data_IF_723166239374
#
_entry.id   IF_723166239374
#
_cell.length_a   1.000
_cell.length_b   1.000
_cell.length_c   1.000
_cell.angle_alpha   90.00
_cell.angle_beta   90.00
_cell.angle_gamma   90.00
#
_symmetry.space_group_name_H-M   'P 1'
#
loop_
_entity.id
_entity.type
_entity.pdbx_description
1 polymer ?
#
# COMPACT_ATOMS: atom_id res chain seq x y z
N UNK A 1 -14.93 42.68 -12.92
CA UNK A 1 -14.57 42.12 -13.87
C UNK A 1 -13.01 41.14 -13.63
N UNK A 2 -12.84 39.92 -12.96
CA UNK A 2 -12.30 39.10 -12.23
C UNK A 2 -11.09 39.17 -13.74
N UNK A 3 -9.58 39.53 -13.30
CA UNK A 3 -8.35 39.88 -14.27
C UNK A 3 -8.37 37.82 -14.63
N UNK A 4 -7.49 37.47 -15.59
CA UNK A 4 -7.14 36.45 -16.25
C UNK A 4 -6.02 35.69 -14.95
N UNK A 5 -4.78 36.68 -14.48
CA UNK A 5 -4.65 36.38 -13.11
C UNK A 5 -5.45 35.82 -11.95
N UNK A 6 -6.38 36.70 -11.96
CA UNK A 6 -7.53 36.22 -10.14
C UNK A 6 -7.72 34.78 -10.79
N UNK A 7 -8.53 34.44 -12.13
CA UNK A 7 -8.90 33.50 -11.85
C UNK A 7 -8.27 32.10 -12.07
N UNK A 8 -6.96 32.11 -12.67
CA UNK A 8 -5.96 31.20 -12.28
C UNK A 8 -5.33 30.72 -10.56
N UNK A 9 -5.62 31.99 -10.20
CA UNK A 9 -5.62 32.26 -8.44
C UNK A 9 -6.51 31.50 -7.63
N UNK A 10 -7.71 31.43 -7.87
CA UNK A 10 -8.85 31.10 -7.72
C UNK A 10 -8.74 29.45 -8.18
N UNK A 11 -8.67 29.04 -9.42
CA UNK A 11 -8.79 27.90 -9.76
C UNK A 11 -7.70 27.15 -8.92
N UNK A 12 -6.02 27.28 -9.08
CA UNK A 12 -5.34 26.82 -7.60
C UNK A 12 -5.93 26.32 -6.42
N UNK A 13 -6.74 27.66 -6.00
CA UNK A 13 -7.40 27.10 -4.35
C UNK A 13 -8.29 26.22 -4.30
N UNK A 14 -9.51 25.95 -5.49
CA UNK A 14 -10.05 24.97 -5.00
C UNK A 14 -9.29 24.05 -5.81
N UNK A 15 -8.38 23.56 -6.72
CA UNK A 15 -7.88 22.54 -6.64
C UNK A 15 -6.74 21.68 -5.61
N UNK A 16 -6.28 22.66 -4.60
CA UNK A 16 -6.09 22.21 -3.23
C UNK A 16 -7.36 21.57 -2.36
N UNK A 17 -7.92 22.65 -2.26
CA UNK A 17 -9.20 22.55 -1.57
C UNK A 17 -9.48 20.87 -2.20
N UNK A 18 -10.33 21.06 -3.18
CA UNK A 18 -10.90 19.68 -3.67
C UNK A 18 -10.07 18.15 -3.70
N UNK A 19 -8.96 18.60 -3.80
CA UNK A 19 -7.71 17.25 -3.77
C UNK A 19 -7.65 16.83 -2.11
N UNK A 20 -7.87 18.17 -1.26
CA UNK A 20 -7.32 17.52 0.34
C UNK A 20 -8.68 17.15 0.50
N UNK A 21 -9.58 17.67 0.09
CA UNK A 21 -10.95 16.88 0.69
C UNK A 21 -11.73 15.45 0.39
N UNK A 22 -10.95 15.52 -0.83
CA UNK A 22 -11.08 13.84 -1.65
C UNK A 22 -10.17 13.19 -1.06
N UNK A 23 -8.83 13.28 -0.55
CA UNK A 23 -8.24 12.32 -0.17
C UNK A 23 -8.23 12.18 1.67
N UNK A 24 -9.35 12.77 2.10
CA UNK A 24 -9.47 12.75 3.42
C UNK A 24 -10.71 11.50 3.43
N UNK A 25 -11.61 12.08 2.36
CA UNK A 25 -13.21 11.42 2.09
C UNK A 25 -12.73 9.74 1.48
N UNK A 26 -11.68 9.20 0.70
CA UNK A 26 -10.79 8.38 0.06
C UNK A 26 -10.02 7.44 1.54
N UNK A 27 -9.33 8.11 2.38
CA UNK A 27 -9.08 7.47 3.78
C UNK A 27 -9.73 7.45 4.23
N UNK A 28 -11.35 7.52 5.06
CA UNK A 28 -11.78 7.56 5.52
C UNK A 28 -13.17 6.08 5.24
N UNK A 29 -13.11 5.96 3.43
CA UNK A 29 -13.50 4.88 2.75
C UNK A 29 -12.67 3.68 2.37
N UNK A 30 -11.22 3.85 2.62
CA UNK A 30 -9.91 2.82 2.91
C UNK A 30 -10.27 1.93 3.84
N UNK A 31 -10.56 2.55 5.69
CA UNK A 31 -10.86 2.13 6.73
C UNK A 31 -12.17 1.58 6.63
N UNK A 32 -13.27 2.11 6.70
CA UNK A 32 -14.87 1.73 6.77
C UNK A 32 -15.47 0.85 5.14
N UNK A 33 -15.14 1.08 3.81
CA UNK A 33 -15.57 0.89 2.86
C UNK A 33 -15.70 -0.27 2.57
N UNK A 34 -14.64 -1.24 2.60
CA UNK A 34 -14.71 -2.78 2.26
C UNK A 34 -15.73 -3.00 3.41
N UNK A 35 -15.95 -3.31 4.77
CA UNK A 35 -16.96 -3.77 5.89
C UNK A 35 -18.48 -2.85 5.22
N UNK A 36 -18.21 -1.71 4.79
CA UNK A 36 -19.65 -1.59 4.49
C UNK A 36 -20.28 -1.81 3.50
N UNK A 37 -19.51 -1.97 2.19
CA UNK A 37 -19.49 -3.04 0.97
C UNK A 37 -19.97 -4.16 0.79
N UNK A 38 -19.47 -4.83 2.01
CA UNK A 38 -19.09 -6.45 2.10
C UNK A 38 -20.25 -7.46 3.01
N UNK A 39 -20.63 -6.11 3.59
CA UNK A 39 -21.54 -6.73 5.12
C UNK A 39 -22.85 -7.76 4.31
N UNK A 40 -23.16 -6.74 3.31
CA UNK A 40 -24.37 -7.78 2.51
C UNK A 40 -24.46 -9.20 2.09
N UNK A 41 -23.01 -9.08 1.36
CA UNK A 41 -22.31 -10.61 1.15
C UNK A 41 -22.29 -11.67 1.91
N UNK A 42 -21.45 -11.20 2.62
CA UNK A 42 -20.78 -11.83 4.15
C UNK A 42 -20.79 -11.62 5.33
N UNK A 43 -22.11 -11.86 5.53
CA UNK A 43 -22.86 -11.21 6.86
C UNK A 43 -22.28 -11.66 7.96
N UNK A 44 -21.76 -13.07 7.71
CA UNK A 44 -20.73 -14.01 8.75
C UNK A 44 -19.39 -13.21 9.43
N UNK A 45 -18.64 -12.71 8.41
CA UNK A 45 -17.76 -11.64 8.32
C UNK A 45 -17.80 -9.92 8.63
N UNK A 46 -19.02 -9.74 9.20
CA UNK A 46 -19.38 -8.46 9.20
C UNK A 46 -18.79 -7.83 10.59
N UNK A 47 -18.52 -9.06 11.65
CA UNK A 47 -17.88 -8.59 12.95
C UNK A 47 -16.53 -9.10 12.67
N UNK A 48 -15.70 -8.15 13.37
CA UNK A 48 -13.86 -8.68 13.18
C UNK A 48 -13.61 -9.70 14.48
N UNK A 49 -14.60 -9.52 15.22
CA UNK A 49 -14.36 -10.01 16.75
C UNK A 49 -13.97 -11.88 16.68
N UNK A 50 -14.83 -11.86 15.79
CA UNK A 50 -14.77 -14.02 15.40
C UNK A 50 -14.00 -14.13 14.04
N UNK A 51 -13.44 -13.26 13.82
CA UNK A 51 -12.62 -13.74 12.34
C UNK A 51 -11.07 -14.32 12.37
N UNK A 52 -10.52 -14.31 13.96
CA UNK A 52 -9.28 -15.06 13.91
C UNK A 52 -10.05 -16.76 14.24
N UNK A 53 -10.60 -16.94 15.16
CA UNK A 53 -11.18 -18.29 15.25
C UNK A 53 -11.90 -18.67 14.04
N UNK A 54 -12.47 -18.24 13.11
CA UNK A 54 -13.30 -18.65 11.61
C UNK A 54 -11.71 -18.92 11.29
N UNK A 55 -10.18 -18.66 10.91
CA UNK A 55 -9.40 -18.74 10.00
C UNK A 55 -8.68 -19.54 10.88
N UNK A 56 -8.71 -19.79 12.16
CA UNK A 56 -7.64 -21.01 12.83
C UNK A 56 -8.53 -22.01 12.73
N UNK A 57 -10.00 -22.31 12.96
CA UNK A 57 -10.10 -23.33 12.84
C UNK A 57 -10.36 -23.83 11.61
N UNK A 58 -10.72 -23.17 10.25
CA UNK A 58 -10.40 -23.05 8.93
C UNK A 58 -9.02 -24.21 8.14
N UNK A 59 -8.26 -22.78 8.78
CA UNK A 59 -6.73 -23.15 8.06
C UNK A 59 -6.17 -24.70 9.12
N UNK A 60 -6.87 -24.69 10.18
CA UNK A 60 -6.64 -26.30 11.09
C UNK A 60 -7.50 -27.64 10.15
N UNK A 61 -8.19 -27.46 9.29
CA UNK A 61 -8.93 -28.45 8.73
C UNK A 61 -8.53 -28.48 7.57
N UNK A 62 -7.78 -27.72 7.09
CA UNK A 62 -7.17 -27.35 5.55
C UNK A 62 -6.14 -28.32 6.30
N UNK A 63 -4.86 -28.04 6.98
CA UNK A 63 -3.66 -28.76 7.58
C UNK A 63 -4.09 -30.14 7.67
N UNK A 64 -5.34 -30.96 8.14
CA UNK A 64 -5.42 -31.93 8.69
C UNK A 64 -5.97 -32.44 7.74
N UNK A 65 -6.12 -31.79 6.08
CA UNK A 65 -6.41 -32.89 5.25
C UNK A 65 -5.60 -33.19 4.45
N UNK A 66 -5.92 -34.51 3.80
CA UNK A 66 -5.22 -35.29 2.80
C UNK A 66 -4.96 -34.60 1.45
N UNK A 67 -6.08 -33.66 1.32
CA UNK A 67 -6.25 -33.06 -0.49
C UNK A 67 -5.33 -31.74 0.09
N UNK A 68 -5.17 -31.17 -1.37
CA UNK A 68 -4.80 -30.07 -1.83
C UNK A 68 -5.47 -29.15 -1.84
N UNK A 69 -7.20 -29.74 -1.94
CA UNK A 69 -8.50 -28.42 -2.45
C UNK A 69 -8.40 -27.90 -0.93
N UNK A 70 -8.90 -26.62 -1.04
CA UNK A 70 -9.20 -25.63 0.04
C UNK A 70 -10.71 -26.62 0.31
N UNK A 71 -10.95 -26.35 1.77
CA UNK A 71 -12.03 -26.50 2.48
C UNK A 71 -13.34 -25.42 1.86
N UNK A 72 -14.35 -25.36 1.85
CA UNK A 72 -15.56 -24.45 1.03
C UNK A 72 -15.42 -23.51 2.42
N UNK A 73 -15.25 -23.65 3.52
CA UNK A 73 -15.15 -22.95 4.69
C UNK A 73 -14.18 -21.77 4.10
N UNK A 74 -12.88 -22.36 4.05
CA UNK A 74 -11.58 -21.27 3.62
C UNK A 74 -11.73 -20.66 2.39
N UNK A 75 -11.91 -21.24 1.46
CA UNK A 75 -12.47 -20.83 0.37
C UNK A 75 -13.16 -19.66 0.35
N UNK A 76 -14.19 -19.52 1.14
CA UNK A 76 -15.21 -18.28 1.63
C UNK A 76 -14.65 -17.13 2.29
N UNK A 77 -13.85 -17.34 3.39
CA UNK A 77 -13.03 -16.70 3.51
C UNK A 77 -12.19 -16.31 2.90
N UNK A 78 -11.58 -17.12 1.68
CA UNK A 78 -10.09 -16.59 0.91
C UNK A 78 -10.66 -15.58 -0.09
N UNK A 79 -12.40 -15.72 -0.63
CA UNK A 79 -12.86 -15.06 -1.22
C UNK A 79 -13.59 -13.31 -0.52
N UNK A 80 -14.03 -13.59 0.52
CA UNK A 80 -14.04 -12.36 1.42
C UNK A 80 -12.96 -11.41 1.37
N UNK A 81 -11.68 -12.07 1.94
CA UNK A 81 -10.60 -11.56 1.83
C UNK A 81 -9.83 -10.89 0.61
N UNK A 82 -10.15 -11.74 -0.44
CA UNK A 82 -9.55 -10.81 -1.76
C UNK A 82 -10.72 -9.77 -2.41
N UNK A 83 -12.20 -10.18 -1.96
CA UNK A 83 -12.92 -9.15 -2.28
C UNK A 83 -12.51 -7.34 -1.53
N UNK A 84 -12.46 -7.87 -0.53
CA UNK A 84 -11.82 -6.75 0.81
C UNK A 84 -10.93 -5.94 0.35
N UNK A 85 -9.58 -6.64 -0.32
CA UNK A 85 -8.63 -6.05 -0.53
C UNK A 85 -8.72 -5.55 -2.17
N UNK A 86 -9.61 -6.18 -2.96
CA UNK A 86 -9.74 -5.51 -4.09
C UNK A 86 -9.80 -4.03 -4.51
N UNK A 87 -11.50 -4.14 -3.00
CA UNK A 87 -12.03 -2.88 -2.82
C UNK A 87 -10.98 -1.72 -2.48
N UNK A 88 -10.22 -1.94 -1.54
CA UNK A 88 -8.96 -1.33 -1.14
C UNK A 88 -8.21 -0.88 -2.30
N UNK A 89 -7.53 -1.73 -3.41
CA UNK A 89 -6.93 -1.21 -4.31
C UNK A 89 -7.24 -0.20 -5.11
N UNK A 90 -8.78 -0.09 -5.51
CA UNK A 90 -9.39 0.58 -6.28
C UNK A 90 -9.04 2.34 -5.45
N UNK A 91 -9.60 2.23 -3.73
CA UNK A 91 -9.14 3.14 -3.11
C UNK A 91 -7.93 3.65 -3.01
N UNK A 92 -6.90 2.76 -3.14
CA UNK A 92 -5.58 2.89 -2.88
C UNK A 92 -4.71 3.86 -4.09
N UNK A 93 -5.45 3.48 -5.43
CA UNK A 93 -5.15 4.11 -6.87
C UNK A 93 -5.79 5.52 -6.51
N UNK A 94 -7.23 5.94 -6.40
CA UNK A 94 -7.78 6.95 -6.02
C UNK A 94 -6.79 7.95 -5.32
N UNK A 95 -6.21 6.76 -3.90
CA UNK A 95 -5.68 8.23 -2.87
C UNK A 95 -4.34 8.58 -3.43
N UNK A 96 -3.80 7.53 -4.45
CA UNK A 96 -2.07 8.08 -4.68
C UNK A 96 -2.27 9.43 -5.81
N UNK A 97 -3.49 9.57 -6.46
CA UNK A 97 -3.82 10.45 -7.80
C UNK A 97 -4.20 11.45 -7.06
N UNK A 98 -5.24 11.81 -5.78
CA UNK A 98 -5.30 12.59 -5.21
C UNK A 98 -4.20 13.15 -4.44
N UNK A 99 -3.38 12.40 -3.77
CA UNK A 99 -2.65 13.34 -2.81
C UNK A 99 -1.20 13.60 -4.21
N UNK A 100 -1.02 12.94 -5.14
CA UNK A 100 0.13 13.37 -6.28
C UNK A 100 -0.33 14.87 -6.78
N UNK A 101 -1.71 15.11 -7.17
CA UNK A 101 -2.56 16.41 -7.71
C UNK A 101 -2.10 16.95 -6.34
N UNK A 102 -2.74 17.32 -5.29
CA UNK A 102 -2.42 18.24 -4.34
C UNK A 102 -1.10 18.36 -3.90
N UNK A 103 -0.02 17.14 -4.00
CA UNK A 103 1.58 17.75 -3.66
C UNK A 103 1.88 18.76 -5.41
N UNK A 104 1.65 18.32 -6.09
CA UNK A 104 1.67 19.15 -6.97
C UNK A 104 1.30 20.97 -7.55
N UNK A 105 -0.12 20.79 -6.47
CA UNK A 105 -0.83 21.97 -6.76
C UNK A 105 -0.13 22.91 -5.87
N UNK A 106 -0.02 22.45 -4.71
CA UNK A 106 0.85 22.93 -3.89
C UNK A 106 2.37 22.97 -4.24
N UNK A 107 2.75 22.43 -5.05
CA UNK A 107 4.12 22.94 -5.86
C UNK A 107 4.37 23.93 -6.45
N UNK A 108 3.25 24.20 -7.19
CA UNK A 108 3.30 25.41 -7.89
C UNK A 108 2.53 26.61 -7.39
N UNK A 109 1.96 26.24 -5.89
CA UNK A 109 2.09 27.89 -5.54
C UNK A 109 2.88 28.01 -4.59
N UNK A 110 3.80 27.04 -4.73
CA UNK A 110 5.03 27.11 -3.43
C UNK A 110 5.84 28.26 -4.89
N UNK A 111 6.07 27.58 -6.17
CA UNK A 111 7.02 28.15 -6.65
C UNK A 111 6.56 29.99 -6.89
N UNK A 112 5.17 29.38 -7.52
CA UNK A 112 4.45 30.98 -7.75
C UNK A 112 4.10 32.61 -6.23
N UNK A 113 4.31 31.70 -5.32
CA UNK A 113 3.93 33.07 -4.06
C UNK A 113 5.14 33.52 -3.82
N UNK A 114 4.87 34.57 -2.82
CA UNK A 114 5.63 34.94 -1.89
C UNK A 114 5.57 34.53 -0.37
N UNK A 115 6.55 35.20 0.59
CA UNK A 115 6.39 35.74 1.93
C UNK A 115 6.21 34.32 2.67
N UNK A 116 5.47 34.16 3.61
CA UNK A 116 5.35 33.18 4.57
C UNK A 116 4.50 32.11 4.17
N UNK A 117 3.33 32.72 3.30
CA UNK A 117 2.74 31.98 2.69
C UNK A 117 2.93 30.93 1.68
N UNK A 118 3.93 30.92 0.74
CA UNK A 118 4.38 30.35 0.28
C UNK A 118 5.07 28.86 0.63
N UNK A 119 6.25 29.28 1.83
CA UNK A 119 6.73 28.47 2.33
C UNK A 119 5.61 27.18 3.07
N UNK A 120 4.46 27.52 3.58
CA UNK A 120 4.03 26.97 3.95
C UNK A 120 2.58 25.66 3.24
N UNK A 121 2.87 26.22 1.55
CA UNK A 121 2.85 25.68 0.59
C UNK A 121 3.81 24.40 -0.10
N UNK A 122 4.44 24.84 0.15
CA UNK A 122 6.18 24.05 0.19
C UNK A 122 5.88 22.72 1.22
N UNK A 123 5.52 23.08 2.84
CA UNK A 123 5.43 22.35 3.66
C UNK A 123 4.27 21.16 3.23
N UNK A 124 3.02 21.72 2.73
CA UNK A 124 2.02 21.35 2.67
C UNK A 124 2.20 19.93 0.91
N UNK A 125 3.00 20.66 0.45
CA UNK A 125 3.32 19.98 -0.31
C UNK A 125 4.26 18.28 -0.33
N UNK A 126 5.30 18.95 0.63
CA UNK A 126 5.84 17.20 1.08
C UNK A 126 5.12 16.59 1.85
N UNK A 127 4.50 16.94 2.88
CA UNK A 127 3.37 15.91 3.47
C UNK A 127 2.34 15.37 2.49
N UNK A 128 1.85 15.89 1.08
CA UNK A 128 1.00 15.39 0.56
C UNK A 128 1.81 14.12 -0.40
N UNK A 129 3.15 14.56 -0.84
CA UNK A 129 4.11 14.01 -1.53
C UNK A 129 4.27 12.90 -0.89
N UNK A 130 4.71 12.96 0.63
CA UNK A 130 4.54 12.05 1.26
C UNK A 130 3.47 10.75 1.78
N UNK A 131 2.21 11.00 1.57
CA UNK A 131 0.78 10.35 1.64
C UNK A 131 0.52 9.70 0.20
N UNK A 132 1.28 10.38 -1.15
CA UNK A 132 0.87 9.85 -1.87
C UNK A 132 1.93 8.41 -2.54
N UNK A 133 3.05 8.70 -1.36
CA UNK A 133 4.38 7.34 -1.56
C UNK A 133 3.46 6.29 -0.48
N UNK A 134 2.98 6.82 0.75
CA UNK A 134 2.04 5.61 1.92
C UNK A 134 1.19 4.95 1.14
N UNK A 135 0.26 5.88 0.10
CA UNK A 135 -0.56 5.62 -0.41
C UNK A 135 -0.57 4.13 -1.89
N UNK A 136 1.01 4.83 -2.43
CA UNK A 136 1.62 3.55 -3.23
C UNK A 136 2.04 2.29 -2.38
N UNK A 137 2.19 2.06 -1.27
CA UNK A 137 2.96 1.10 0.09
C UNK A 137 1.47 0.26 0.20
N UNK A 138 0.68 1.10 0.53
CA UNK A 138 -0.87 0.70 0.77
C UNK A 138 -1.12 -0.66 -0.90
N UNK A 139 -1.40 0.43 -1.49
CA UNK A 139 -1.54 -0.19 -2.85
C UNK A 139 -0.54 -1.69 -3.36
N UNK A 140 1.08 -1.41 -3.21
CA UNK A 140 1.75 -2.70 -3.13
C UNK A 140 0.74 -3.96 -2.81
N UNK A 141 0.51 -3.74 -1.10
CA UNK A 141 0.18 -4.46 0.22
C UNK A 141 -0.93 -4.89 -0.28
N UNK A 142 -2.48 -4.14 -0.60
CA UNK A 142 -3.24 -4.67 -1.16
C UNK A 142 -3.23 -5.27 -2.19
N UNK A 143 -2.48 -5.20 -3.60
CA UNK A 143 -2.15 -6.19 -4.62
C UNK A 143 -1.78 -7.41 -4.13
N UNK A 144 -0.52 -7.68 -3.06
CA UNK A 144 0.50 -8.97 -2.42
C UNK A 144 -1.30 -9.86 -1.97
N UNK A 145 -2.02 -8.96 -1.06
CA UNK A 145 -2.89 -9.82 -0.35
C UNK A 145 -4.37 -10.34 -1.32
N UNK A 146 -4.45 -9.76 -2.14
CA UNK A 146 -5.54 -10.13 -3.38
C UNK A 146 -4.59 -10.84 -4.11
N UNK A 147 -3.83 -10.99 -4.88
CA UNK A 147 -3.03 -11.95 -5.84
C UNK A 147 -3.22 -13.49 -4.92
N UNK A 148 -3.06 -13.42 -3.38
CA UNK A 148 -2.70 -14.81 -2.21
C UNK A 148 -3.65 -14.40 -1.40
N UNK A 149 -4.72 -14.74 -1.14
CA UNK A 149 -5.56 -13.71 -0.15
C UNK A 149 -5.50 -14.95 1.02
N UNK A 150 -5.55 -16.43 0.77
CA UNK A 150 -4.91 -17.42 1.87
C UNK A 150 -4.06 -16.66 2.82
N UNK A 151 -2.59 -16.72 2.27
CA UNK A 151 -1.47 -16.28 2.88
C UNK A 151 -1.63 -15.10 3.38
N UNK A 152 -2.66 -14.07 3.11
CA UNK A 152 -2.85 -12.81 3.64
C UNK A 152 -3.85 -13.01 5.09
N UNK A 153 -4.16 -13.93 5.14
CA UNK A 153 -5.31 -14.38 5.96
C UNK A 153 -4.55 -14.92 7.49
N UNK A 154 -3.48 -15.79 6.91
CA UNK A 154 -2.73 -16.18 8.22
C UNK A 154 -2.05 -15.32 9.49
N UNK A 155 -1.78 -13.88 8.99
CA UNK A 155 -1.62 -13.48 10.43
C UNK A 155 -2.94 -13.25 11.69
N UNK A 156 -3.74 -13.63 10.88
CA UNK A 156 -5.23 -13.48 11.73
C UNK A 156 -5.03 -15.01 12.80
N UNK A 157 -4.60 -16.03 13.04
CA UNK A 157 -4.23 -17.09 13.76
C UNK A 157 -3.46 -16.36 14.67
N UNK A 158 -4.24 -16.54 15.84
CA UNK A 158 -3.15 -16.05 17.40
C UNK A 158 -1.90 -17.00 17.24
N UNK A 159 -0.77 -16.77 17.87
CA UNK A 159 0.18 -17.40 17.90
C UNK A 159 0.18 -18.68 19.05
N UNK A 160 0.44 -20.08 18.45
CA UNK A 160 0.55 -20.66 19.21
C UNK A 160 -0.58 -21.93 19.36
N UNK A 161 -1.57 -21.28 18.62
CA UNK A 161 -3.17 -22.10 18.46
C UNK A 161 -3.22 -22.81 17.46
N UNK A 162 -2.06 -23.23 16.88
CA UNK A 162 -2.19 -24.19 15.57
C UNK A 162 -0.71 -25.31 16.48
N UNK A 163 -1.64 -27.03 16.19
CA UNK A 163 -0.35 -27.84 16.73
C UNK A 163 0.87 -27.69 16.31
N UNK A 164 1.38 -28.22 17.47
CA UNK A 164 3.03 -28.18 17.02
C UNK A 164 3.36 -29.04 15.81
N UNK A 165 3.06 -30.16 14.93
CA UNK A 165 2.70 -30.72 14.05
C UNK A 165 1.69 -30.74 12.98
N UNK A 166 0.99 -29.62 13.21
CA UNK A 166 0.60 -28.95 12.27
C UNK A 166 0.77 -28.60 10.63
N UNK A 167 2.60 -28.14 10.60
CA UNK A 167 3.23 -27.85 9.69
C UNK A 167 4.03 -29.39 8.95
N UNK A 168 3.43 -30.61 9.83
CA UNK A 168 4.06 -31.77 9.03
C UNK A 168 3.65 -32.32 7.97
N UNK A 169 5.04 -33.28 7.08
CA UNK A 169 4.95 -33.11 5.32
C UNK A 169 3.14 -33.75 5.17
N UNK A 170 2.54 -32.76 4.20
CA UNK A 170 0.81 -33.55 3.52
C UNK A 170 0.79 -32.58 2.77
N UNK A 171 0.09 -32.96 1.52
CA UNK A 171 -0.14 -31.90 0.31
C UNK A 171 -0.98 -30.41 0.57
N UNK A 172 -1.30 -30.50 1.50
CA UNK A 172 -1.66 -29.43 1.86
C UNK A 172 -0.68 -28.59 2.42
N UNK A 173 0.05 -29.02 3.36
CA UNK A 173 1.77 -27.82 3.59
C UNK A 173 1.65 -27.58 2.21
N UNK A 174 2.38 -28.52 1.58
CA UNK A 174 2.94 -28.40 0.57
C UNK A 174 2.40 -27.09 -0.50
N UNK A 175 0.50 -27.36 -0.75
CA UNK A 175 0.52 -26.13 -1.87
C UNK A 175 0.37 -24.88 -0.79
N UNK A 176 0.17 -24.74 0.41
CA UNK A 176 0.84 -23.80 0.98
C UNK A 176 1.78 -22.66 1.29
N UNK A 177 3.30 -23.78 0.99
CA UNK A 177 4.45 -23.70 0.57
C UNK A 177 4.52 -22.27 -0.78
N UNK A 178 3.75 -22.97 -1.86
CA UNK A 178 3.89 -22.52 -3.11
C UNK A 178 3.38 -21.74 -3.32
N UNK A 179 2.29 -21.26 -2.22
CA UNK A 179 1.02 -19.99 -2.17
C UNK A 179 2.32 -19.15 -1.28
N UNK A 180 3.01 -19.27 -0.16
CA UNK A 180 3.57 -18.51 0.99
C UNK A 180 4.92 -17.54 0.26
N UNK A 181 5.69 -18.77 -0.92
CA UNK A 181 6.39 -17.75 -2.04
C UNK A 181 5.83 -17.56 -3.49
N UNK A 182 4.87 -17.22 -3.55
CA UNK A 182 3.89 -16.46 -4.54
C UNK A 182 3.88 -14.85 -3.92
N UNK A 183 3.29 -15.24 -2.95
CA UNK A 183 2.65 -14.13 -1.99
C UNK A 183 4.35 -13.01 -2.08
N UNK A 184 5.39 -13.49 -1.49
CA UNK A 184 6.78 -12.78 -1.20
C UNK A 184 6.87 -12.30 -2.94
N UNK A 185 6.62 -13.10 -3.69
CA UNK A 185 6.76 -12.60 -5.00
C UNK A 185 6.30 -11.46 -5.45
N UNK A 186 5.09 -11.73 -5.34
CA UNK A 186 4.10 -10.61 -5.65
C UNK A 186 4.62 -8.90 -4.97
N UNK A 187 4.87 -9.47 -3.73
CA UNK A 187 5.83 -8.17 -3.10
C UNK A 187 6.60 -7.61 -3.08
N UNK A 188 7.64 -8.38 -3.71
CA UNK A 188 9.25 -8.35 -4.26
C UNK A 188 8.88 -7.48 -5.43
N UNK A 189 7.99 -7.85 -6.63
CA UNK A 189 7.91 -7.26 -8.08
C UNK A 189 7.38 -6.18 -7.43
N UNK A 190 6.10 -5.96 -7.10
CA UNK A 190 5.72 -4.48 -6.37
C UNK A 190 6.26 -3.75 -5.83
N UNK A 191 7.22 -3.78 -4.76
CA UNK A 191 8.10 -3.26 -4.18
C UNK A 191 9.05 -2.96 -5.09
N UNK A 192 9.93 -3.72 -6.08
CA UNK A 192 10.57 -3.03 -6.87
C UNK A 192 10.08 -2.07 -8.27
N UNK A 193 9.29 -2.42 -8.22
CA UNK A 193 8.58 -1.36 -9.08
C UNK A 193 8.36 0.01 -8.73
N UNK A 194 7.63 0.25 -7.54
CA UNK A 194 7.60 1.46 -6.92
C UNK A 194 9.61 1.98 -6.50
N UNK A 195 10.46 1.18 -6.38
CA UNK A 195 11.75 1.57 -6.23
C UNK A 195 12.20 2.24 -7.81
N UNK A 196 12.00 1.49 -8.33
CA UNK A 196 12.63 1.81 -10.14
C UNK A 196 11.91 3.12 -10.46
N UNK A 197 10.87 3.21 -10.05
CA UNK A 197 9.57 4.54 -10.07
C UNK A 197 10.50 5.60 -9.45
N UNK A 198 10.62 5.35 -8.41
CA UNK A 198 11.14 6.36 -7.20
C UNK A 198 12.85 7.34 -7.31
N UNK A 199 13.54 5.72 -8.21
CA UNK A 199 14.75 5.93 -8.84
C UNK A 199 14.46 6.74 -9.51
N UNK A 200 13.91 6.83 -11.06
CA UNK A 200 13.87 7.52 -11.96
C UNK A 200 13.06 8.81 -11.45
N UNK A 201 12.02 8.77 -10.35
CA UNK A 201 11.98 10.59 -9.96
C UNK A 201 13.25 11.43 -9.30
N UNK A 202 13.91 10.46 -8.33
CA UNK A 202 15.69 11.05 -7.73
C UNK A 202 16.26 11.43 -9.08
N UNK A 203 16.52 10.91 -10.11
CA UNK A 203 17.40 11.55 -11.25
C UNK A 203 16.90 12.53 -11.82
N UNK A 204 15.31 12.27 -12.42
CA UNK A 204 15.18 13.47 -12.96
C UNK A 204 15.14 14.30 -11.79
N UNK A 205 15.02 14.68 -10.46
CA UNK A 205 14.77 16.34 -9.70
C UNK A 205 16.60 16.44 -9.40
N UNK A 206 17.13 15.42 -9.43
CA UNK A 206 18.88 15.68 -9.14
C UNK A 206 19.14 16.56 -10.85
N UNK A 207 18.83 15.86 -11.76
CA UNK A 207 19.28 16.54 -13.09
C UNK A 207 18.71 18.51 -12.81
N UNK A 208 17.20 18.51 -12.50
CA UNK A 208 16.32 19.19 -12.80
C UNK A 208 16.78 20.41 -11.60
N UNK A 209 17.47 19.77 -10.61
CA UNK A 209 18.27 20.48 -8.73
C UNK A 209 19.24 21.65 -9.33
N UNK A 210 20.36 20.90 -10.62
CA UNK A 210 21.65 21.34 -11.14
C UNK A 210 21.11 22.55 -12.21
N UNK A 211 20.16 22.69 -12.29
CA UNK A 211 20.23 23.69 -13.51
C UNK A 211 19.24 24.38 -12.76
N UNK A 212 18.66 24.13 -11.64
CA UNK A 212 17.71 25.61 -11.02
C UNK A 212 18.45 26.42 -9.97
N UNK A 213 19.62 25.77 -10.04
CA UNK A 213 20.66 26.14 -8.59
C UNK A 213 21.31 27.73 -9.08
N UNK A 214 21.24 28.00 -10.28
CA UNK A 214 22.10 29.19 -10.88
C UNK A 214 20.62 30.09 -11.12
N UNK A 215 19.13 29.88 -10.97
CA UNK A 215 18.15 30.05 -12.06
C UNK A 215 17.18 30.83 -10.65
N UNK A 216 17.18 30.21 -10.36
CA UNK A 216 15.78 30.10 -8.90
C UNK A 216 16.19 29.29 -7.80
N UNK A 217 16.40 29.67 -6.81
CA UNK A 217 16.28 29.13 -5.46
C UNK A 217 14.97 28.09 -4.50
N UNK A 218 13.95 28.74 -5.30
CA UNK A 218 12.75 27.93 -4.66
C UNK A 218 12.53 27.04 -5.45
N UNK A 219 12.97 26.66 -6.66
CA UNK A 219 13.23 25.57 -7.21
C UNK A 219 14.04 24.77 -7.21
N UNK A 220 15.38 25.04 -6.77
CA UNK A 220 16.27 24.25 -6.39
C UNK A 220 15.75 23.30 -4.86
N UNK A 221 15.41 24.41 -4.07
CA UNK A 221 14.78 23.51 -3.00
C UNK A 221 13.91 22.36 -3.19
N UNK A 222 12.66 22.98 -4.19
CA UNK A 222 11.52 21.81 -4.53
C UNK A 222 12.27 20.74 -4.81
N UNK A 223 13.22 20.88 -5.70
CA UNK A 223 13.66 19.35 -6.62
C UNK A 223 14.67 18.86 -5.03
N UNK A 224 15.16 19.35 -4.06
CA UNK A 224 15.91 18.83 -3.19
C UNK A 224 15.25 17.87 -2.67
N UNK A 225 14.31 18.65 -2.00
CA UNK A 225 12.57 17.70 -0.80
C UNK A 225 12.24 17.04 -2.05
N UNK A 226 12.21 16.76 -3.13
CA UNK A 226 12.05 15.46 -3.88
C UNK A 226 12.41 14.78 -4.09
N UNK A 227 13.80 15.09 -4.51
CA UNK A 227 15.40 13.72 -4.74
C UNK A 227 15.26 13.16 -3.25
N UNK A 228 15.71 14.10 -1.96
CA UNK A 228 15.68 13.31 -0.97
C UNK A 228 14.48 12.20 -0.75
N UNK A 229 12.98 12.71 -0.93
CA UNK A 229 12.01 12.10 -0.55
C UNK A 229 12.03 10.48 -1.58
N UNK A 230 12.33 10.76 -3.06
CA UNK A 230 12.56 9.93 -3.91
C UNK A 230 13.12 8.72 -3.99
N UNK A 231 14.73 9.50 -3.22
CA UNK A 231 15.58 8.76 -3.28
C UNK A 231 15.64 7.40 -1.73
N UNK A 232 14.93 8.25 -0.60
CA UNK A 232 14.49 7.34 0.38
C UNK A 232 13.67 6.10 0.08
N UNK A 233 12.49 6.71 -0.47
CA UNK A 233 11.12 5.57 -0.66
C UNK A 233 12.23 4.52 -1.74
N UNK A 234 13.03 4.77 -2.86
CA UNK A 234 13.83 3.93 -3.55
C UNK A 234 14.68 2.91 -2.89
N UNK A 235 14.97 3.48 -1.57
CA UNK A 235 16.17 2.12 -1.35
C UNK A 235 14.82 1.62 -0.04
N UNK A 236 13.90 2.31 0.84
CA UNK A 236 13.51 1.37 0.91
C UNK A 236 12.18 0.50 0.77
N UNK A 237 12.25 0.40 -0.91
CA UNK A 237 11.64 -0.31 -2.26
C UNK A 237 12.28 -1.17 -2.19
N UNK A 238 13.68 -0.92 -2.25
CA UNK A 238 14.72 -1.68 -3.22
C UNK A 238 14.95 -2.90 -1.35
N UNK A 239 14.87 -2.46 -0.13
CA UNK A 239 15.57 -3.35 0.99
C UNK A 239 14.18 -4.32 0.71
N UNK A 240 12.79 -3.85 0.80
CA UNK A 240 11.95 -4.88 0.83
C UNK A 240 11.64 -5.65 0.01
N UNK A 241 12.13 -5.38 -1.48
CA UNK A 241 12.02 -6.30 -2.53
C UNK A 241 13.12 -7.61 -2.36
N UNK A 242 14.25 -6.96 -1.68
CA UNK A 242 15.25 -7.60 -1.11
C UNK A 242 14.98 -8.51 -0.49
N UNK A 243 14.07 -8.74 0.79
CA UNK A 243 13.66 -9.33 1.71
C UNK A 243 12.40 -10.10 1.50
N UNK A 244 11.77 -9.69 0.89
CA UNK A 244 10.35 -10.21 -0.15
C UNK A 244 11.02 -11.40 -0.82
N UNK A 245 12.32 -11.24 -1.64
CA UNK A 245 12.69 -12.58 -2.33
C UNK A 245 13.48 -13.70 -1.86
N UNK A 246 14.05 -13.03 -0.50
CA UNK A 246 15.11 -14.10 0.71
C UNK A 246 13.24 -14.36 0.74
N UNK A 247 12.53 -14.32 1.32
CA UNK A 247 11.38 -15.00 1.96
C UNK A 247 10.50 -15.82 1.14
N UNK A 248 10.58 -15.53 -0.42
CA UNK A 248 10.31 -16.21 -1.37
C UNK A 248 11.24 -17.79 -1.50
N UNK A 249 12.47 -17.53 -1.46
CA UNK A 249 13.05 -18.66 -1.78
C UNK A 249 12.88 -19.92 -0.42
N UNK A 250 12.64 -18.92 0.69
CA UNK A 250 12.69 -20.01 2.26
C UNK A 250 11.12 -19.94 2.20
N UNK A 251 9.89 -20.72 1.87
CA UNK A 251 9.14 -20.63 1.80
C UNK A 251 8.45 -21.18 3.39
N UNK A 252 9.43 -22.28 3.90
CA UNK A 252 8.97 -22.99 5.03
C UNK A 252 9.75 -22.16 6.19
N UNK A 253 10.59 -21.25 6.68
CA UNK A 253 10.94 -20.29 7.13
C UNK A 253 9.69 -19.15 6.88
N UNK A 254 9.44 -18.87 6.07
CA UNK A 254 8.37 -17.52 6.18
C UNK A 254 7.06 -17.82 6.71
N UNK A 255 6.96 -18.72 6.49
CA UNK A 255 5.22 -19.81 6.75
C UNK A 255 5.37 -19.72 8.50
N UNK A 256 6.42 -20.50 9.11
CA UNK A 256 6.62 -20.55 10.26
C UNK A 256 6.33 -18.71 10.80
N UNK A 257 7.41 -18.14 10.24
CA UNK A 257 7.84 -17.20 11.37
C UNK A 257 5.95 -16.15 10.86
N UNK A 258 5.53 -16.39 9.63
CA UNK A 258 3.81 -15.76 9.77
C UNK A 258 3.06 -16.41 10.94
N UNK A 259 3.08 -17.37 10.97
CA UNK A 259 1.97 -18.09 12.07
C UNK A 259 2.99 -18.32 13.72
N UNK A 260 4.17 -17.60 14.07
CA UNK A 260 4.49 -17.25 15.08
C UNK A 260 4.81 -18.65 15.69
N UNK A 261 5.49 -19.81 15.14
CA UNK A 261 5.97 -20.98 15.16
C UNK A 261 7.67 -20.51 15.03
N UNK A 262 8.30 -19.92 15.47
CA UNK A 262 9.78 -19.46 14.98
C UNK A 262 10.45 -19.64 16.51
#
# INVERSE_FOLDING_TARGET
MLTLSDRSALRSRWTVALSAGTGALLAAAFVRGPAALLHRSFPEYADADGMPDAVTSAVERFLSSSAPALPPELAQLSDYWFQWHAIKIGISIALVMSFAILAGACWMRYLSGSGRGAASYGFAANIAGTLAILAGWLLAINIQSTAVPLVALLPWIPPGSLPADALADSPAVAELLVQVSRYHWVLAVGTAALAALSAAGAVVSRRRRTTARSRDRRAARMYTALLSLTSLNAAAGLLVAAYSVLSAMDPDTSLRAILGMG
#
